data_IF_168405202448
#
_entry.id   IF_168405202448
#
_cell.length_a   1.000
_cell.length_b   1.000
_cell.length_c   1.000
_cell.angle_alpha   90.00
_cell.angle_beta   90.00
_cell.angle_gamma   90.00
#
_symmetry.space_group_name_H-M   'P 1'
#
loop_
_entity.id
_entity.type
_entity.pdbx_description
1 polymer ?
#
# COMPACT_ATOMS: atom_id res chain seq x y z
N UNK A 1 -25.89 3.99 -7.62
CA UNK A 1 -25.45 2.94 -6.47
C UNK A 1 -23.66 2.95 -7.00
N UNK A 2 -22.49 3.83 -6.59
CA UNK A 2 -21.47 4.02 -7.27
C UNK A 2 -20.64 2.91 -6.31
N UNK A 3 -20.32 1.70 -6.81
CA UNK A 3 -19.55 0.61 -6.29
C UNK A 3 -18.40 0.81 -6.48
N UNK A 4 -17.53 1.78 -6.11
CA UNK A 4 -16.03 1.83 -6.08
C UNK A 4 -15.20 1.46 -5.53
N UNK A 5 -15.57 -0.03 -5.47
CA UNK A 5 -14.67 -1.14 -4.36
C UNK A 5 -13.20 -1.25 -4.84
N UNK A 6 -12.64 -1.07 -3.52
CA UNK A 6 -11.41 -2.29 -3.14
C UNK A 6 -10.48 -2.19 -3.98
N UNK A 7 -9.09 -1.98 -3.91
CA UNK A 7 -7.94 -2.79 -4.01
C UNK A 7 -7.47 -2.55 -5.73
N UNK A 8 -6.55 -1.94 -6.34
CA UNK A 8 -5.70 -1.54 -7.23
C UNK A 8 -4.06 -1.84 -6.14
N UNK A 9 -3.64 -2.61 -5.66
CA UNK A 9 -2.65 -2.77 -5.12
C UNK A 9 -1.56 -3.78 -5.57
N UNK A 10 -0.34 -4.08 -5.78
CA UNK A 10 0.61 -4.20 -5.98
C UNK A 10 0.99 -4.70 -7.24
N UNK A 11 1.56 -4.32 -7.90
CA UNK A 11 2.96 -4.35 -8.51
C UNK A 11 3.96 -3.61 -8.65
N UNK A 12 5.26 -3.90 -7.87
CA UNK A 12 6.47 -2.71 -8.21
C UNK A 12 7.37 -4.05 -7.94
N UNK A 13 7.88 -5.27 -8.49
CA UNK A 13 9.24 -5.40 -8.69
C UNK A 13 9.73 -6.26 -9.79
N UNK A 14 11.01 -5.67 -10.03
CA UNK A 14 11.78 -6.56 -11.37
C UNK A 14 11.59 -6.23 -12.72
N UNK A 15 12.82 -5.52 -12.82
CA UNK A 15 14.01 -6.13 -13.53
C UNK A 15 14.62 -4.71 -13.96
N UNK A 16 15.69 -4.34 -13.90
CA UNK A 16 16.34 -3.63 -14.27
C UNK A 16 17.63 -4.34 -15.11
N UNK A 17 17.76 -4.46 -16.50
CA UNK A 17 18.55 -4.88 -17.10
C UNK A 17 19.00 -4.04 -18.04
N UNK A 18 20.29 -3.30 -17.75
CA UNK A 18 21.35 -2.25 -18.95
C UNK A 18 21.47 -2.76 -19.69
N UNK A 19 21.12 -1.97 -21.07
CA UNK A 19 21.97 -2.42 -22.59
C UNK A 19 22.48 -0.88 -22.73
N UNK A 20 24.03 -0.54 -22.56
CA UNK A 20 24.32 0.36 -22.78
C UNK A 20 24.36 0.51 -24.70
N UNK A 21 23.36 1.18 -25.04
CA UNK A 21 23.91 1.98 -26.50
C UNK A 21 23.52 3.66 -26.64
N UNK A 22 24.66 4.20 -26.33
CA UNK A 22 24.73 5.41 -26.18
C UNK A 22 24.08 6.11 -28.10
N UNK A 23 23.00 6.93 -27.54
CA UNK A 23 22.07 8.12 -28.61
C UNK A 23 22.30 9.54 -28.24
N UNK A 24 23.06 9.71 -28.27
CA UNK A 24 23.24 11.35 -27.73
C UNK A 24 21.88 12.15 -28.02
N UNK A 25 21.22 12.15 -27.19
CA UNK A 25 19.69 13.08 -26.97
C UNK A 25 19.57 14.45 -26.65
N UNK A 26 19.21 15.21 -27.05
CA UNK A 26 19.39 16.86 -26.94
C UNK A 26 19.11 16.66 -25.69
N UNK A 27 19.95 18.02 -24.61
CA UNK A 27 20.00 17.81 -23.58
C UNK A 27 18.75 18.10 -23.00
N UNK A 28 17.99 18.32 -22.71
CA UNK A 28 16.29 18.52 -22.06
C UNK A 28 17.29 18.98 -20.63
N UNK A 29 17.03 19.87 -20.40
CA UNK A 29 17.46 20.67 -19.34
C UNK A 29 17.24 20.01 -18.03
N UNK A 30 17.26 18.79 -17.19
CA UNK A 30 17.21 18.59 -15.67
C UNK A 30 17.10 19.37 -15.36
N UNK A 31 15.57 19.35 -14.62
CA UNK A 31 14.63 20.26 -13.48
C UNK A 31 15.96 19.86 -12.68
N UNK A 32 16.22 21.32 -11.92
CA UNK A 32 17.22 22.12 -10.73
C UNK A 32 16.56 20.96 -9.72
N UNK A 33 17.74 20.59 -8.82
CA UNK A 33 17.38 19.29 -8.02
C UNK A 33 15.97 19.70 -6.76
N UNK A 34 15.86 21.25 -6.80
CA UNK A 34 14.34 21.36 -6.23
C UNK A 34 13.18 21.18 -6.74
N UNK A 35 13.32 21.07 -7.73
CA UNK A 35 11.84 20.28 -8.91
C UNK A 35 11.63 19.18 -8.52
N UNK A 36 12.75 18.64 -8.66
CA UNK A 36 12.87 16.88 -8.83
C UNK A 36 12.26 16.43 -7.74
N UNK A 37 12.75 16.57 -6.53
CA UNK A 37 12.22 16.58 -5.39
C UNK A 37 10.81 16.76 -5.03
N UNK A 38 10.80 18.24 -5.47
CA UNK A 38 9.04 18.63 -5.53
C UNK A 38 8.13 17.55 -6.10
N UNK A 39 8.62 17.15 -7.34
CA UNK A 39 7.97 16.48 -8.07
C UNK A 39 8.01 14.75 -7.84
N UNK A 40 8.89 14.17 -6.97
CA UNK A 40 8.80 12.95 -6.09
C UNK A 40 8.16 13.02 -4.98
N UNK A 41 8.42 13.72 -4.23
CA UNK A 41 7.03 14.49 -3.06
C UNK A 41 5.71 14.47 -3.46
N UNK A 42 5.13 15.38 -4.51
CA UNK A 42 3.60 15.22 -4.69
C UNK A 42 3.36 13.78 -5.20
N UNK A 43 4.20 12.88 -6.12
CA UNK A 43 4.25 12.02 -6.71
C UNK A 43 3.92 11.05 -5.41
N UNK A 44 4.53 10.53 -4.24
CA UNK A 44 4.65 10.25 -3.48
C UNK A 44 3.22 10.33 -2.42
N UNK A 45 2.77 11.47 -2.06
CA UNK A 45 1.68 12.15 -1.63
C UNK A 45 0.09 11.91 -2.27
N UNK A 46 0.25 11.82 -3.43
CA UNK A 46 -0.77 10.84 -3.86
C UNK A 46 -1.24 9.59 -3.90
N UNK A 47 0.21 8.90 -4.48
CA UNK A 47 0.06 7.55 -4.30
C UNK A 47 -0.12 6.88 -2.76
N UNK A 48 0.77 7.53 -1.57
CA UNK A 48 0.33 7.43 -0.35
C UNK A 48 -1.23 7.48 0.08
N UNK A 49 -1.63 8.78 -0.31
CA UNK A 49 -2.90 8.94 0.22
C UNK A 49 -4.03 7.82 -0.39
N UNK A 50 -4.42 7.78 -1.77
CA UNK A 50 -4.80 7.04 -2.44
C UNK A 50 -4.65 5.70 -1.52
N UNK A 51 -3.75 5.08 -1.52
CA UNK A 51 -3.29 3.64 -0.95
C UNK A 51 -4.12 3.95 0.97
N UNK A 52 -3.85 4.51 1.76
CA UNK A 52 -4.05 4.83 2.78
C UNK A 52 -5.87 5.31 2.83
N UNK A 53 -6.71 5.31 2.04
CA UNK A 53 -7.83 5.90 1.82
C UNK A 53 -8.73 4.46 1.45
N UNK A 54 -7.78 3.82 0.35
CA UNK A 54 -8.25 2.31 0.37
C UNK A 54 -8.23 1.26 1.22
N UNK A 55 -7.03 1.30 2.13
CA UNK A 55 -7.06 0.45 3.30
C UNK A 55 -7.46 0.78 4.52
N UNK A 56 -7.80 2.47 4.41
CA UNK A 56 -9.22 2.36 5.57
C UNK A 56 -10.47 1.86 5.52
N UNK A 57 -10.56 1.62 4.48
CA UNK A 57 -12.29 0.91 4.16
C UNK A 57 -11.89 -1.38 4.05
N UNK A 58 -10.69 -1.42 4.39
CA UNK A 58 -10.36 -2.70 4.53
C UNK A 58 -11.29 -3.38 5.27
N UNK A 59 -11.69 -2.80 6.29
CA UNK A 59 -12.14 -3.38 7.57
C UNK A 59 -14.01 -3.83 6.99
N UNK A 60 -14.27 -3.00 6.18
CA UNK A 60 -15.71 -3.67 5.13
C UNK A 60 -15.98 -5.42 5.14
N UNK A 61 -14.56 -5.93 4.64
CA UNK A 61 -14.57 -6.91 4.29
C UNK A 61 -14.91 -8.48 5.33
N UNK A 62 -14.33 -7.43 6.72
CA UNK A 62 -15.40 -7.92 8.30
C UNK A 62 -16.79 -8.81 7.95
N UNK A 63 -17.37 -7.75 7.32
CA UNK A 63 -18.95 -7.69 7.48
C UNK A 63 -19.03 -8.85 6.54
N UNK A 64 -18.69 -8.98 5.61
CA UNK A 64 -18.53 -9.82 4.38
C UNK A 64 -18.34 -11.73 5.05
N UNK A 65 -17.45 -11.80 5.24
CA UNK A 65 -16.35 -12.64 5.52
C UNK A 65 -16.50 -13.15 6.91
N UNK A 66 -16.37 -14.88 7.67
CA UNK A 66 -15.95 -14.81 8.89
C UNK A 66 -14.75 -15.07 8.99
N UNK A 67 -14.06 -14.32 9.96
CA UNK A 67 -12.96 -14.39 10.39
C UNK A 67 -12.10 -14.72 11.62
N UNK A 68 -10.99 -15.11 11.99
CA UNK A 68 -10.52 -14.93 13.55
C UNK A 68 -10.89 -14.05 14.06
N UNK A 69 -10.95 -13.59 15.28
CA UNK A 69 -10.55 -12.74 16.40
C UNK A 69 -9.51 -11.76 15.95
N UNK A 70 -7.99 -12.49 16.20
CA UNK A 70 -7.32 -11.71 16.08
C UNK A 70 -6.88 -11.11 14.47
N UNK A 71 -6.97 -11.99 13.84
CA UNK A 71 -7.62 -11.15 11.93
C UNK A 71 -8.30 -10.00 12.19
N UNK A 72 -9.29 -10.07 12.84
CA UNK A 72 -10.30 -8.96 12.69
C UNK A 72 -10.04 -7.56 13.57
N UNK A 73 -8.98 -8.39 14.46
CA UNK A 73 -8.44 -6.70 15.62
C UNK A 73 -7.58 -6.17 14.61
N UNK A 74 -6.38 -7.10 13.55
CA UNK A 74 -5.58 -6.62 13.32
C UNK A 74 -5.67 -5.48 11.49
N UNK A 75 -6.97 -6.17 11.33
CA UNK A 75 -7.69 -5.85 9.77
C UNK A 75 -8.37 -4.03 10.50
N UNK A 76 -8.79 -4.55 11.49
CA UNK A 76 -9.51 -2.88 12.50
C UNK A 76 -8.59 -1.59 12.72
N UNK A 77 -7.11 -2.47 13.37
CA UNK A 77 -6.42 -1.73 13.79
C UNK A 77 -5.79 -0.96 12.36
N UNK A 78 -5.80 -2.16 11.09
CA UNK A 78 -5.00 -1.46 10.03
C UNK A 78 -5.58 -0.33 9.05
N UNK A 79 -7.08 -0.35 9.41
CA UNK A 79 -7.96 0.41 8.83
C UNK A 79 -8.17 1.94 9.69
N UNK A 80 -7.92 1.97 10.80
CA UNK A 80 -8.00 3.15 11.83
C UNK A 80 -6.91 3.96 11.16
N UNK A 81 -5.72 3.07 11.22
CA UNK A 81 -4.39 3.78 11.10
C UNK A 81 -4.19 4.79 9.73
N UNK A 82 -4.45 3.79 8.77
CA UNK A 82 -4.71 4.29 7.98
C UNK A 82 -5.67 5.07 7.17
N UNK A 83 -6.67 5.29 7.96
CA UNK A 83 -7.40 6.74 8.18
C UNK A 83 -7.39 7.60 9.00
N UNK A 84 -6.55 7.98 9.59
CA UNK A 84 -5.81 8.34 10.23
C UNK A 84 -4.60 9.42 9.59
N UNK A 85 -3.74 8.30 8.99
CA UNK A 85 -2.87 9.56 7.69
C UNK A 85 -3.27 9.45 6.61
N UNK A 86 -4.90 8.86 6.06
CA UNK A 86 -5.19 10.00 5.24
C UNK A 86 -5.28 10.96 5.37
N UNK A 87 -6.42 11.46 6.60
CA UNK A 87 -6.46 12.50 7.06
C UNK A 87 -5.56 13.62 6.83
N UNK A 88 -4.71 13.09 7.51
CA UNK A 88 -3.32 14.13 7.56
C UNK A 88 -2.74 14.22 6.72
N UNK A 89 -2.76 13.70 5.40
CA UNK A 89 -2.43 14.36 4.44
C UNK A 89 -3.68 15.36 3.74
N UNK A 90 -4.80 15.15 3.98
CA UNK A 90 -5.76 15.80 3.53
C UNK A 90 -5.22 17.07 4.39
N UNK A 91 -5.32 17.23 5.66
CA UNK A 91 -4.70 18.36 6.12
C UNK A 91 -3.63 19.41 5.63
N UNK A 92 -2.47 18.62 5.06
CA UNK A 92 -1.06 18.71 4.36
C UNK A 92 -1.89 19.48 3.22
N UNK A 93 -2.75 18.81 2.34
CA UNK A 93 -3.33 19.91 1.14
C UNK A 93 -3.95 20.68 1.38
N UNK A 94 -4.71 21.05 2.53
CA UNK A 94 -5.81 21.70 2.93
C UNK A 94 -4.79 23.31 2.67
N UNK A 95 -3.52 23.01 3.92
CA UNK A 95 -2.52 24.27 3.74
C UNK A 95 -1.67 24.18 3.20
N UNK A 96 -1.68 23.37 2.33
CA UNK A 96 -0.50 23.66 0.93
C UNK A 96 -1.40 23.36 -0.30
N UNK A 97 -1.97 24.38 -1.05
CA UNK A 97 -2.37 24.11 -2.20
C UNK A 97 -1.36 23.21 -3.53
N UNK A 98 -0.10 23.76 -2.60
CA UNK A 98 0.65 22.90 -4.12
C UNK A 98 0.85 21.26 -4.04
N UNK A 99 0.49 20.66 -2.87
CA UNK A 99 -0.08 19.21 -2.79
C UNK A 99 -0.80 18.91 -3.53
N UNK A 100 -1.19 17.82 -4.09
CA UNK A 100 -2.17 17.21 -5.13
C UNK A 100 -2.23 16.06 -5.14
N UNK A 101 -3.76 15.28 -4.04
CA UNK A 101 -3.88 14.39 -3.79
C UNK A 101 -4.06 13.02 -4.43
N UNK A 102 -4.76 13.80 -6.11
CA UNK A 102 -5.21 13.05 -6.81
C UNK A 102 -4.78 13.00 -8.03
N UNK A 103 -3.59 13.76 -8.28
CA UNK A 103 -2.92 13.84 -9.28
C UNK A 103 -1.47 12.72 -9.19
N UNK A 104 -2.05 11.89 -9.49
CA UNK A 104 -1.44 10.29 -10.03
C UNK A 104 -0.15 10.32 -11.31
N UNK A 105 0.98 10.62 -10.82
CA UNK A 105 1.78 10.66 -11.91
C UNK A 105 2.61 9.30 -12.49
N UNK A 106 1.94 8.28 -12.72
CA UNK A 106 2.15 7.13 -13.10
C UNK A 106 2.13 6.58 -14.66
N UNK A 107 3.17 5.98 -15.73
CA UNK A 107 3.30 5.48 -16.92
C UNK A 107 1.46 4.81 -17.11
N UNK A 108 0.85 5.19 -18.24
CA UNK A 108 -0.36 4.64 -18.66
C UNK A 108 -0.66 3.21 -18.54
N UNK A 109 0.81 2.18 -18.87
CA UNK A 109 0.68 0.70 -18.20
C UNK A 109 1.10 0.25 -16.71
N UNK A 110 1.56 1.03 -16.67
CA UNK A 110 2.00 0.93 -14.69
C UNK A 110 0.22 0.93 -14.04
N UNK A 111 -0.71 2.38 -14.53
CA UNK A 111 -1.71 2.43 -13.94
C UNK A 111 -2.74 1.32 -14.24
N UNK A 112 -2.68 0.76 -15.41
CA UNK A 112 -3.28 -0.39 -16.32
C UNK A 112 -3.01 -1.96 -15.71
N UNK A 113 -1.89 -1.88 -15.50
CA UNK A 113 -1.37 -3.13 -14.90
C UNK A 113 -1.68 -3.06 -12.93
N UNK A 114 -1.94 -1.76 -12.42
CA UNK A 114 -2.22 -2.26 -11.15
C UNK A 114 -3.83 -2.24 -10.86
N UNK A 115 -4.60 -1.42 -12.05
CA UNK A 115 -5.99 -1.85 -11.70
C UNK A 115 -6.31 -3.66 -12.46
N UNK A 116 -5.68 -4.43 -13.20
CA UNK A 116 -5.83 -5.56 -13.38
C UNK A 116 -5.31 -6.51 -12.10
N UNK A 117 -4.31 -6.29 -11.07
CA UNK A 117 -3.85 -6.51 -9.96
C UNK A 117 -5.11 -6.20 -9.33
N UNK A 118 -5.49 -5.40 -8.99
CA UNK A 118 -6.51 -5.08 -7.84
C UNK A 118 -8.05 -5.57 -8.33
N UNK A 119 -7.88 -6.08 -9.32
CA UNK A 119 -9.29 -6.30 -9.87
C UNK A 119 -9.18 -8.32 -9.50
N UNK A 120 -7.89 -8.56 -9.91
CA UNK A 120 -7.25 -10.15 -9.59
C UNK A 120 -7.57 -10.37 -7.92
N UNK A 121 -7.18 -9.68 -7.45
CA UNK A 121 -6.86 -9.65 -5.55
C UNK A 121 -8.52 -9.28 -5.17
N UNK A 122 -9.47 -8.46 -5.94
CA UNK A 122 -10.62 -8.15 -5.39
C UNK A 122 -11.57 -10.01 -5.51
N UNK A 123 -11.47 -10.47 -6.71
CA UNK A 123 -11.94 -11.05 -7.19
C UNK A 123 -11.19 -12.76 -5.96
N UNK A 124 -10.15 -13.25 -5.91
CA UNK A 124 -9.36 -13.97 -5.29
C UNK A 124 -10.15 -13.57 -3.39
N UNK A 125 -9.93 -13.02 -2.81
CA UNK A 125 -11.05 -12.36 -1.48
C UNK A 125 -12.17 -12.59 -1.42
N UNK A 126 -12.95 -12.01 -2.78
CA UNK A 126 -14.23 -12.31 -2.78
C UNK A 126 -14.64 -13.69 -2.41
N UNK A 127 -14.19 -15.01 -3.57
CA UNK A 127 -14.42 -16.02 -3.83
C UNK A 127 -13.74 -17.16 -2.95
N UNK A 128 -12.90 -16.38 -1.78
CA UNK A 128 -12.00 -17.53 -0.70
C UNK A 128 -12.84 -17.53 0.49
N UNK A 129 -12.87 -18.23 1.75
CA UNK A 129 -13.39 -18.47 2.51
C UNK A 129 -12.31 -19.09 3.69
N UNK A 130 -13.18 -19.01 5.43
CA UNK A 130 -11.71 -19.37 5.94
C UNK A 130 -10.29 -19.07 6.34
N UNK A 131 -9.93 -20.23 5.90
CA UNK A 131 -8.46 -19.79 6.53
C UNK A 131 -7.51 -19.62 5.07
N UNK A 132 -7.78 -19.71 3.86
CA UNK A 132 -7.42 -19.86 2.79
C UNK A 132 -8.07 -17.69 2.48
N UNK A 133 -8.86 -17.63 2.65
CA UNK A 133 -9.07 -15.88 2.90
C UNK A 133 -8.30 -15.38 4.08
N UNK A 134 -8.41 -15.44 4.78
CA UNK A 134 -7.00 -14.97 6.05
C UNK A 134 -6.08 -14.85 5.47
N UNK A 135 -5.01 -15.85 4.80
CA UNK A 135 -3.96 -15.98 4.58
C UNK A 135 -4.25 -15.15 2.88
N UNK A 136 -4.60 -15.08 2.01
CA UNK A 136 -5.17 -13.81 1.21
C UNK A 136 -4.82 -12.64 1.42
N UNK A 137 -5.44 -12.43 2.41
CA UNK A 137 -5.98 -11.13 3.10
C UNK A 137 -4.72 -10.26 3.47
N UNK A 138 -3.73 -11.22 4.93
CA UNK A 138 -2.50 -10.90 5.35
C UNK A 138 -1.73 -11.16 4.16
N UNK A 139 -1.46 -11.63 3.16
CA UNK A 139 -0.43 -11.82 2.13
C UNK A 139 -0.48 -10.16 1.31
N UNK A 140 -2.03 -9.55 0.97
CA UNK A 140 -2.50 -8.74 0.85
C UNK A 140 -1.80 -7.05 1.05
N UNK A 141 -2.22 -7.66 2.66
CA UNK A 141 -2.09 -6.40 3.39
C UNK A 141 -0.45 -6.02 3.89
N UNK A 142 0.32 -7.40 4.25
CA UNK A 142 1.50 -6.55 3.93
C UNK A 142 2.47 -6.33 2.72
N UNK A 143 1.82 -6.16 1.45
CA UNK A 143 1.96 -5.56 0.51
C UNK A 143 1.99 -4.20 0.42
N UNK A 144 0.70 -4.09 0.69
CA UNK A 144 -0.06 -3.06 1.25
C UNK A 144 1.20 -1.91 2.02
N UNK A 145 0.91 -2.45 3.07
CA UNK A 145 1.53 -1.96 4.16
C UNK A 145 3.08 -1.63 3.79
N UNK A 146 3.78 -2.70 3.67
CA UNK A 146 4.78 -2.44 2.86
C UNK A 146 5.65 -1.14 1.65
N UNK A 147 4.41 -0.74 1.00
CA UNK A 147 4.12 0.07 0.13
C UNK A 147 4.23 1.52 0.53
N UNK A 148 3.12 1.83 1.28
CA UNK A 148 2.46 2.80 2.58
C UNK A 148 3.65 3.08 3.33
N UNK A 149 4.78 2.43 3.89
CA UNK A 149 5.64 2.21 4.54
C UNK A 149 6.71 3.28 3.70
N UNK A 150 7.14 2.58 2.53
CA UNK A 150 8.24 3.57 1.68
C UNK A 150 7.87 4.47 1.10
N UNK A 151 6.73 5.03 0.50
CA UNK A 151 6.12 6.33 -0.10
C UNK A 151 5.91 6.96 0.85
N UNK A 152 5.57 7.00 2.74
CA UNK A 152 5.38 7.44 3.19
C UNK A 152 6.93 8.00 3.75
N UNK A 153 7.98 7.27 3.57
CA UNK A 153 9.35 7.34 3.72
C UNK A 153 10.23 8.41 2.65
N UNK A 154 9.85 8.55 1.24
CA UNK A 154 10.18 8.95 0.44
C UNK A 154 9.71 10.39 0.28
N UNK A 155 8.74 10.23 0.76
CA UNK A 155 8.05 11.37 0.59
C UNK A 155 8.52 12.82 1.83
N UNK A 156 8.82 12.09 3.04
CA UNK A 156 9.16 12.44 4.34
C UNK A 156 10.40 13.30 4.01
N UNK A 157 11.61 12.39 3.44
CA UNK A 157 12.78 12.50 3.05
C UNK A 157 13.47 13.84 1.65
N UNK A 158 11.60 13.87 0.86
CA UNK A 158 11.99 15.06 -0.38
C UNK A 158 10.49 15.91 0.55
N UNK A 159 10.10 16.44 1.17
CA UNK A 159 9.52 17.51 2.21
C UNK A 159 10.56 18.35 2.81
N UNK A 160 10.31 19.32 2.14
CA UNK A 160 11.03 21.15 2.82
C UNK A 160 10.15 21.76 4.39
N UNK A 161 8.96 21.29 4.75
CA UNK A 161 8.57 21.31 5.90
C UNK A 161 8.84 20.76 6.98
N UNK A 162 9.99 21.22 8.11
CA UNK A 162 10.37 19.97 8.83
C UNK A 162 9.37 19.20 9.73
N UNK A 163 7.85 20.06 10.18
CA UNK A 163 6.65 19.47 10.64
C UNK A 163 6.52 18.52 10.10
N UNK A 164 6.00 18.98 8.49
CA UNK A 164 5.66 17.58 7.63
C UNK A 164 6.11 16.41 7.59
N UNK A 165 7.44 16.79 7.41
CA UNK A 165 9.05 15.53 7.75
C UNK A 165 8.76 14.63 8.45
N UNK A 166 8.61 15.65 10.05
CA UNK A 166 8.58 14.55 10.88
C UNK A 166 6.95 13.65 11.44
N UNK A 167 6.07 14.35 10.89
CA UNK A 167 4.73 13.80 10.35
C UNK A 167 4.86 12.57 9.58
N UNK A 168 4.97 12.77 8.44
CA UNK A 168 5.39 11.49 7.23
C UNK A 168 6.38 10.33 8.10
N UNK A 169 7.69 11.00 8.82
CA UNK A 169 8.24 9.60 9.33
C UNK A 169 7.16 9.18 10.67
N UNK A 170 6.78 9.67 10.97
CA UNK A 170 5.53 8.64 11.93
C UNK A 170 4.42 7.91 11.16
N UNK A 171 3.86 8.22 10.17
CA UNK A 171 3.24 7.78 9.31
C UNK A 171 3.85 6.36 8.99
N UNK A 172 5.25 6.18 8.34
CA UNK A 172 6.22 5.82 7.82
C UNK A 172 5.90 4.46 8.87
N UNK A 173 6.78 5.21 10.25
CA UNK A 173 7.00 3.92 11.39
C UNK A 173 5.45 3.28 11.53
N UNK A 174 4.46 4.00 11.64
CA UNK A 174 3.26 3.19 11.89
C UNK A 174 2.80 1.96 10.58
N UNK A 175 3.19 2.36 9.63
CA UNK A 175 2.81 1.65 8.59
C UNK A 175 3.69 -0.13 8.64
N UNK A 176 5.23 0.73 9.13
CA UNK A 176 6.30 -0.64 9.41
C UNK A 176 5.63 -1.52 10.40
N UNK A 177 5.55 -0.70 11.65
CA UNK A 177 5.09 -1.61 12.43
C UNK A 177 4.14 -2.42 12.29
N UNK A 178 2.47 -1.94 11.55
CA UNK A 178 1.53 -2.93 11.06
C UNK A 178 2.28 -3.77 9.89
N UNK A 179 3.04 -3.46 9.24
CA UNK A 179 3.88 -4.72 8.08
C UNK A 179 4.31 -5.71 9.64
N UNK A 180 5.04 -4.95 10.07
CA UNK A 180 5.74 -6.48 11.04
C UNK A 180 4.67 -7.07 12.01
N UNK A 181 3.24 -6.69 12.20
CA UNK A 181 2.71 -7.53 12.89
C UNK A 181 2.05 -8.30 12.08
N UNK A 182 1.53 -7.98 10.58
CA UNK A 182 0.64 -8.84 9.93
C UNK A 182 1.38 -9.99 9.47
N UNK A 183 2.89 -9.70 9.07
CA UNK A 183 3.85 -10.85 8.65
C UNK A 183 4.02 -11.69 9.80
N UNK A 184 3.98 -11.69 11.00
CA UNK A 184 4.37 -12.32 12.08
C UNK A 184 3.18 -13.13 12.39
N UNK A 185 1.76 -12.34 11.84
CA UNK A 185 0.35 -13.19 11.72
C UNK A 185 0.26 -14.22 11.05
N UNK A 186 0.67 -13.58 9.55
CA UNK A 186 0.73 -14.87 8.45
C UNK A 186 1.77 -15.97 8.42
N UNK A 187 2.83 -15.69 9.23
CA UNK A 187 3.51 -17.02 9.24
C UNK A 187 3.25 -17.65 10.52
N UNK A 188 2.25 -17.07 11.79
CA UNK A 188 1.75 -17.90 12.37
C UNK A 188 0.82 -18.82 11.50
N UNK A 189 -0.25 -18.12 10.68
CA UNK A 189 -1.10 -19.15 10.20
C UNK A 189 -0.82 -19.89 9.25
N UNK A 190 0.27 -19.75 8.03
CA UNK A 190 0.97 -21.21 7.37
C UNK A 190 1.00 -22.19 8.25
N UNK A 191 1.59 -22.20 9.75
CA UNK A 191 2.54 -23.13 10.39
C UNK A 191 1.41 -23.87 11.04
N UNK A 192 0.11 -23.27 11.34
CA UNK A 192 -1.06 -23.50 11.71
C UNK A 192 -1.89 -24.89 11.09
N UNK A 193 -1.72 -24.48 9.63
CA UNK A 193 -1.93 -25.09 8.38
C UNK A 193 -1.37 -26.56 7.85
N UNK A 194 0.40 -26.06 8.24
CA UNK A 194 0.88 -27.11 7.97
C UNK A 194 0.79 -28.05 8.62
N UNK A 195 0.61 -28.11 10.05
CA UNK A 195 0.56 -28.97 11.08
C UNK A 195 -0.92 -29.98 11.17
N UNK A 196 -1.86 -29.09 10.78
CA UNK A 196 -3.42 -29.71 10.13
C UNK A 196 -2.95 -30.58 9.13
N UNK A 197 -2.34 -30.81 8.51
CA UNK A 197 -2.52 -31.41 7.02
C UNK A 197 -1.53 -32.49 7.36
N UNK A 198 -0.54 -32.80 8.00
CA UNK A 198 0.14 -34.08 8.60
C UNK A 198 -0.66 -34.77 9.68
N UNK A 199 -1.71 -34.39 9.94
CA UNK A 199 -2.54 -34.80 11.29
C UNK A 199 -3.50 -36.03 10.49
N UNK A 200 -3.41 -35.52 9.23
CA UNK A 200 -5.84 -36.41 8.60
C UNK A 200 -4.88 -37.53 7.86
N UNK A 201 -3.49 -38.54 8.12
CA UNK A 201 -3.57 -39.75 7.08
C UNK A 201 -4.71 -40.81 8.20
N UNK A 202 -5.09 -41.85 7.62
CA UNK A 202 -6.19 -42.97 7.94
C UNK A 202 -4.95 -43.80 8.32
N UNK A 203 -5.03 -44.34 9.21
CA UNK A 203 -4.44 -46.13 9.12
C UNK A 203 -5.34 -46.74 8.16
#
# INVERSE_FOLDING_TARGET
>A
MNTKFILPLLTAMLSAACVLTGCQSPKTRSPSGSSAAQATRNNCYSLLHQLLDEQKDVSILRYIKREHTDVKNLVKKIATTSGTGAKLLEEFAKDDPSIKLDDIQLPPGELATRDAIGSTKEKELLSQTGDEFELTLLLTQTEALSYAWHLAKVAGENESQPDRARALAGVSKDMENLYHEVFVMLLSKTKSSATNSIGTQPE
#
